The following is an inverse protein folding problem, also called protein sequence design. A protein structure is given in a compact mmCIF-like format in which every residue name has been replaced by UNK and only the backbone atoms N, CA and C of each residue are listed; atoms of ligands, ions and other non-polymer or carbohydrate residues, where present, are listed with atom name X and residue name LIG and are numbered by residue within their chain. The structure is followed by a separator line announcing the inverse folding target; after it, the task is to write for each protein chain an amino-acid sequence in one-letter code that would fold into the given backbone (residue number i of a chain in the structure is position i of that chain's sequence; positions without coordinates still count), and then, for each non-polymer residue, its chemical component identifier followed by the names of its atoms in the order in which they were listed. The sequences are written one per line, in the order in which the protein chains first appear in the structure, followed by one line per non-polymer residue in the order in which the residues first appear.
data_IF_261407808771
#
_entry.id   IF_261407808771
#
_cell.length_a   1.000
_cell.length_b   1.000
_cell.length_c   1.000
_cell.angle_alpha   90.00
_cell.angle_beta   90.00
_cell.angle_gamma   90.00
#
_symmetry.space_group_name_H-M   'P 1'
#
loop_
_entity.id
_entity.type
_entity.pdbx_description
1 polymer ?
#
# COMPACT_ATOMS: atom_id res chain seq x y z
N UNK A 1 -20.58 15.27 28.29
CA UNK A 1 -19.71 13.93 28.03
C UNK A 1 -20.06 13.10 27.46
N UNK A 2 -18.93 12.88 26.54
CA UNK A 2 -19.41 11.44 25.18
C UNK A 2 -19.30 10.29 26.32
N UNK A 3 -19.58 9.40 26.01
CA UNK A 3 -19.80 7.83 27.08
C UNK A 3 -18.88 7.15 26.57
N UNK A 4 -17.26 6.59 26.86
CA UNK A 4 -16.76 5.95 26.44
C UNK A 4 -16.82 4.57 25.51
N UNK A 5 -17.97 3.93 26.16
CA UNK A 5 -18.85 3.05 25.70
C UNK A 5 -18.93 2.90 23.87
N UNK A 6 -19.52 4.06 23.44
CA UNK A 6 -19.90 4.72 22.17
C UNK A 6 -18.33 4.45 21.19
N UNK A 7 -17.45 5.00 22.04
CA UNK A 7 -15.70 5.81 21.24
C UNK A 7 -15.71 4.27 20.60
N UNK A 8 -15.21 3.45 21.64
CA UNK A 8 -14.67 2.24 21.27
C UNK A 8 -14.98 1.00 20.25
N UNK A 9 -16.48 0.78 19.58
CA UNK A 9 -16.67 0.74 18.88
C UNK A 9 -16.30 1.26 17.45
N UNK A 10 -16.60 2.52 17.44
CA UNK A 10 -15.93 3.53 16.32
C UNK A 10 -14.38 3.35 15.85
N UNK A 11 -13.85 3.00 16.90
CA UNK A 11 -11.75 3.14 17.16
C UNK A 11 -11.80 1.69 16.58
N UNK A 12 -12.70 1.04 17.02
CA UNK A 12 -12.24 -0.34 16.43
C UNK A 12 -12.46 -0.48 15.01
N UNK A 13 -13.54 0.15 14.59
CA UNK A 13 -14.07 -0.13 12.98
C UNK A 13 -12.67 0.54 12.63
N UNK A 14 -12.20 1.80 12.50
CA UNK A 14 -11.50 2.65 11.79
C UNK A 14 -10.22 2.25 11.92
N UNK A 15 -9.61 1.66 13.26
CA UNK A 15 -8.21 0.68 13.20
C UNK A 15 -8.33 -0.76 12.01
N UNK A 16 -9.62 -1.30 12.63
CA UNK A 16 -9.80 -2.25 11.59
C UNK A 16 -10.06 -2.16 9.91
N UNK A 17 -10.22 -0.85 9.59
CA UNK A 17 -10.11 -0.44 8.02
C UNK A 17 -8.79 -0.41 7.42
N UNK A 18 -7.89 0.80 8.49
CA UNK A 18 -6.95 0.90 8.28
C UNK A 18 -5.55 -0.49 8.13
N UNK A 19 -5.69 -1.36 9.05
CA UNK A 19 -5.20 -2.29 9.17
C UNK A 19 -5.62 -3.25 8.03
N UNK A 20 -6.71 -3.37 7.78
CA UNK A 20 -6.94 -4.42 6.23
C UNK A 20 -6.73 -3.81 4.94
N UNK A 21 -6.59 -2.39 5.08
CA UNK A 21 -6.00 -1.81 3.96
C UNK A 21 -4.34 -2.29 3.89
N UNK A 22 -3.64 -1.28 5.12
CA UNK A 22 -2.32 -1.94 4.86
C UNK A 22 -1.74 -3.14 4.66
N UNK A 23 -2.84 -4.41 5.07
CA UNK A 23 -2.47 -5.64 4.51
C UNK A 23 -2.34 -5.79 3.50
N UNK A 24 -3.61 -5.31 2.91
CA UNK A 24 -4.01 -5.68 1.41
C UNK A 24 -2.40 -5.12 0.61
N UNK A 25 -1.82 -3.83 0.75
CA UNK A 25 -0.88 -2.89 0.42
C UNK A 25 0.32 -3.65 0.50
N UNK A 26 0.65 -4.48 1.49
CA UNK A 26 1.41 -5.27 1.92
C UNK A 26 2.12 -6.56 0.97
N UNK A 27 0.83 -7.00 0.47
CA UNK A 27 0.31 -8.25 -0.07
C UNK A 27 0.89 -8.04 -1.59
N UNK A 28 0.42 -7.00 -1.91
CA UNK A 28 0.49 -6.58 -3.48
C UNK A 28 1.62 -5.97 -3.30
N UNK A 29 2.51 -5.44 -2.79
CA UNK A 29 3.95 -5.06 -2.63
C UNK A 29 4.93 -5.78 -3.00
N UNK A 30 4.44 -6.98 -2.13
CA UNK A 30 5.48 -8.37 -1.88
C UNK A 30 5.36 -9.08 -2.96
N UNK A 31 3.83 -9.17 -3.93
CA UNK A 31 4.02 -9.64 -5.15
C UNK A 31 4.41 -9.41 -6.21
N UNK A 32 4.40 -8.15 -6.17
CA UNK A 32 5.09 -6.99 -7.45
C UNK A 32 6.38 -7.18 -7.44
N UNK A 33 6.97 -7.17 -6.05
CA UNK A 33 8.75 -7.47 -5.72
C UNK A 33 9.17 -8.67 -6.32
N UNK A 34 8.27 -9.85 -6.17
CA UNK A 34 8.67 -11.32 -7.20
C UNK A 34 8.17 -11.30 -8.24
N UNK A 35 7.12 -10.58 -8.50
CA UNK A 35 6.83 -10.54 -10.30
C UNK A 35 8.00 -10.01 -11.22
N UNK A 36 8.55 -9.01 -10.23
CA UNK A 36 9.41 -8.02 -11.29
C UNK A 36 10.94 -8.54 -10.86
N UNK A 37 11.44 -9.87 -10.00
CA UNK A 37 12.48 -10.08 -9.69
C UNK A 37 13.49 -10.59 -10.40
N UNK A 38 12.37 -11.56 -12.16
CA UNK A 38 13.27 -12.13 -12.92
C UNK A 38 13.55 -11.14 -14.04
N UNK A 39 12.77 -9.82 -14.05
CA UNK A 39 12.88 -8.65 -15.47
C UNK A 39 13.50 -7.46 -14.86
N UNK A 40 13.57 -7.04 -13.81
CA UNK A 40 13.97 -5.66 -13.15
C UNK A 40 14.18 -5.41 -11.99
N UNK A 41 15.26 -6.08 -11.93
CA UNK A 41 15.76 -5.96 -10.12
C UNK A 41 15.52 -4.94 -9.61
N UNK A 42 16.25 -3.99 -9.96
CA UNK A 42 15.74 -2.16 -9.55
C UNK A 42 13.99 -2.07 -8.79
N UNK A 43 13.46 -2.12 -9.96
CA UNK A 43 11.83 -2.32 -9.53
C UNK A 43 11.30 -3.24 -8.50
N UNK A 44 11.81 -4.34 -8.74
CA UNK A 44 11.58 -5.21 -7.48
C UNK A 44 11.89 -5.00 -6.35
N UNK A 45 13.48 -4.21 -6.05
CA UNK A 45 13.95 -3.46 -4.60
C UNK A 45 13.09 -2.41 -4.46
N UNK A 46 12.87 -1.65 -5.04
CA UNK A 46 11.95 -0.68 -5.50
C UNK A 46 10.13 -1.21 -3.90
N UNK A 47 9.85 -2.39 -4.89
CA UNK A 47 8.28 -2.60 -4.22
C UNK A 47 8.36 -3.47 -3.08
N UNK A 48 9.83 -3.97 -2.73
CA UNK A 48 10.27 -4.16 -1.66
C UNK A 48 10.06 -3.59 -0.87
N UNK A 49 10.83 -2.58 -0.79
CA UNK A 49 11.18 -0.72 0.28
C UNK A 49 10.03 -0.53 -0.08
N UNK A 50 8.86 -0.64 -0.85
CA UNK A 50 7.44 -0.06 -0.16
C UNK A 50 6.64 -0.68 0.62
N UNK A 51 6.96 -2.14 0.67
CA UNK A 51 6.10 -3.06 1.45
C UNK A 51 6.65 -2.96 2.71
N UNK A 52 8.26 -2.72 3.13
CA UNK A 52 8.54 -2.56 4.23
C UNK A 52 7.98 -1.26 5.02
N UNK A 53 7.77 -0.43 4.36
CA UNK A 53 6.71 0.38 4.91
C UNK A 53 5.42 0.49 5.04
N UNK A 54 4.45 -0.58 4.61
CA UNK A 54 3.36 -1.15 4.80
C UNK A 54 3.65 -2.40 6.57
N UNK A 55 4.83 -2.41 6.51
CA UNK A 55 4.80 -3.28 7.76
C UNK A 55 4.77 -2.42 9.07
N UNK A 56 5.80 -1.03 8.65
CA UNK A 56 5.90 -0.02 9.31
C UNK A 56 4.58 0.29 9.79
N UNK A 57 3.74 0.63 8.83
CA UNK A 57 2.44 1.14 9.71
C UNK A 57 1.85 0.45 10.10
N UNK A 58 1.84 -0.97 9.74
CA UNK A 58 0.81 -2.09 10.30
C UNK A 58 1.36 -1.69 12.10
N UNK A 59 2.70 -2.21 12.10
CA UNK A 59 3.41 -2.16 13.22
C UNK A 59 2.66 -0.87 13.87
N UNK A 60 2.49 0.15 13.69
CA UNK A 60 1.93 1.25 14.20
C UNK A 60 0.53 1.37 14.60
N UNK A 61 -0.20 0.61 13.75
CA UNK A 61 -1.70 0.51 13.91
C UNK A 61 -2.12 -0.30 15.10
N UNK A 62 -0.91 -1.63 15.28
CA UNK A 62 -0.69 -2.54 15.98
C UNK A 62 -0.73 -1.83 17.78
N UNK A 63 0.48 -1.10 17.78
CA UNK A 63 0.51 0.18 18.81
C UNK A 63 -0.13 0.13 19.76
N UNK A 64 -0.98 0.90 18.75
CA UNK A 64 -1.75 1.99 18.82
C UNK A 64 -3.21 1.17 19.65
N UNK A 65 -3.53 0.13 18.63
CA UNK A 65 -4.82 -0.60 18.87
C UNK A 65 -4.43 -0.98 20.68
N UNK A 66 -3.38 -1.57 21.33
CA UNK A 66 -3.09 -1.88 21.95
C UNK A 66 -2.76 -0.63 23.39
N UNK A 67 -2.77 0.35 22.60
CA UNK A 67 -2.52 1.45 24.40
C UNK A 67 -3.97 1.83 24.23
N UNK A 68 -5.16 1.55 23.33
CA UNK A 68 -6.32 1.61 23.56
C UNK A 68 -7.42 0.38 23.53
N UNK A 69 -6.75 -0.68 23.90
CA UNK A 69 -6.86 -2.10 24.76
C UNK A 69 -8.32 -2.89 23.73
N UNK A 70 -7.92 -2.49 22.45
CA UNK A 70 -8.68 -2.75 21.28
C UNK A 70 -7.87 -4.00 20.47
N UNK A 71 -8.59 -4.75 19.54
CA UNK A 71 -8.23 -6.54 19.31
C UNK A 71 -7.86 -5.84 17.89
N UNK A 72 -6.85 -6.10 16.72
CA UNK A 72 -6.97 -6.29 15.43
C UNK A 72 -7.07 -7.76 14.68
N UNK A 73 -7.63 -7.85 13.91
CA UNK A 73 -7.63 -8.55 13.14
C UNK A 73 -6.71 -9.46 13.33
N UNK A 74 -6.80 -10.92 12.92
CA UNK A 74 -5.42 -12.01 12.55
C UNK A 74 -5.37 -11.62 11.17
N UNK A 75 -3.70 -11.43 10.57
CA UNK A 75 -3.50 -11.28 9.24
C UNK A 75 -3.57 -13.00 8.69
N UNK A 76 -4.06 -13.65 8.90
CA UNK A 76 -4.10 -15.23 8.75
C UNK A 76 -5.60 -15.18 7.61
N UNK A 77 -6.79 -14.42 8.20
CA UNK A 77 -8.01 -14.41 7.77
C UNK A 77 -8.07 -13.51 6.47
N UNK A 78 -6.97 -12.63 6.55
CA UNK A 78 -7.27 -11.40 5.49
C UNK A 78 -6.22 -11.80 4.17
N UNK A 79 -5.55 -12.97 4.13
CA UNK A 79 -4.61 -13.73 3.43
C UNK A 79 -5.60 -14.41 1.80
N UNK A 80 -6.71 -14.87 2.90
CA UNK A 80 -7.68 -15.78 1.42
C UNK A 80 -8.65 -14.47 1.04
N UNK A 81 -8.58 -13.56 1.03
CA UNK A 81 -9.13 -12.87 -0.22
C UNK A 81 -8.33 -12.26 -1.30
N UNK A 82 -6.60 -12.47 -1.18
CA UNK A 82 -6.02 -11.68 -2.08
C UNK A 82 -5.57 -12.06 -3.48
N UNK A 83 -6.38 -11.46 -4.45
CA UNK A 83 -5.88 -12.02 -5.65
C UNK A 83 -4.70 -11.41 -6.15
N UNK A 84 -3.68 -12.58 -5.96
CA UNK A 84 -2.29 -12.62 -5.71
C UNK A 84 -1.35 -12.02 -6.87
N UNK A 85 -2.53 -11.86 -8.23
CA UNK A 85 -2.44 -11.15 -9.55
C UNK A 85 -3.48 -11.61 -10.32
N UNK A 86 -3.80 -10.95 -11.22
CA UNK A 86 -4.54 -10.95 -12.39
C UNK A 86 -5.14 -12.56 -12.81
N UNK A 87 -6.12 -12.97 -12.07
CA UNK A 87 -6.22 -14.45 -11.69
C UNK A 87 -6.86 -15.05 -13.57
N UNK A 88 -6.88 -13.76 -14.36
CA UNK A 88 -7.14 -14.37 -15.79
C UNK A 88 -5.25 -14.13 -16.50
N UNK A 89 -4.30 -13.65 -15.99
CA UNK A 89 -3.04 -14.02 -16.53
C UNK A 89 -2.43 -15.16 -16.12
N UNK A 90 -1.44 -15.89 -17.40
CA UNK A 90 -0.93 -17.08 -17.20
C UNK A 90 0.31 -16.92 -16.54
N UNK A 91 0.75 -16.01 -16.26
CA UNK A 91 2.25 -15.34 -16.02
C UNK A 91 2.11 -15.13 -14.66
N UNK A 92 2.89 -15.82 -13.39
CA UNK A 92 2.88 -14.78 -12.52
C UNK A 92 4.34 -14.00 -12.33
N UNK A 93 5.11 -14.16 -13.04
CA UNK A 93 6.25 -13.25 -13.81
C UNK A 93 6.29 -12.08 -14.66
N UNK A 94 6.58 -10.75 -15.02
CA UNK A 94 6.70 -9.99 -15.81
C UNK A 94 7.75 -10.91 -16.41
N UNK A 95 6.95 -10.81 -17.94
CA UNK A 95 7.84 -11.51 -19.39
C UNK A 95 8.49 -10.58 -20.56
N UNK A 96 7.45 -9.52 -20.23
CA UNK A 96 7.64 -8.44 -20.93
C UNK A 96 7.62 -6.87 -20.56
N UNK A 97 8.18 -6.11 -21.65
CA UNK A 97 7.78 -4.73 -21.53
C UNK A 97 6.33 -4.21 -21.25
N UNK A 98 5.54 -4.74 -22.11
CA UNK A 98 3.84 -4.50 -21.67
C UNK A 98 3.46 -4.76 -20.70
N UNK A 99 3.57 -6.24 -20.09
CA UNK A 99 3.11 -6.67 -19.23
C UNK A 99 4.11 -5.96 -17.42
N UNK A 100 4.54 -5.41 -17.79
CA UNK A 100 5.31 -4.85 -16.54
C UNK A 100 4.86 -3.26 -16.53
N UNK A 101 4.62 -2.00 -17.99
CA UNK A 101 4.22 -1.25 -18.10
C UNK A 101 2.52 -1.64 -16.88
N UNK A 102 2.11 -2.33 -17.64
CA UNK A 102 0.45 -2.43 -17.15
C UNK A 102 0.78 -2.74 -15.71
N UNK A 103 1.98 -3.85 -15.18
CA UNK A 103 1.97 -3.69 -13.75
C UNK A 103 2.21 -2.68 -13.03
N UNK A 104 3.15 -1.69 -13.24
CA UNK A 104 3.03 -0.63 -12.78
C UNK A 104 2.16 0.68 -12.71
N UNK A 105 1.42 0.62 -13.70
CA UNK A 105 0.16 1.31 -13.84
C UNK A 105 -0.80 0.97 -12.91
N UNK A 106 -1.00 -0.33 -12.98
CA UNK A 106 -1.94 -0.84 -11.26
C UNK A 106 -1.39 -0.58 -10.20
N UNK A 107 -0.16 -0.42 -10.16
CA UNK A 107 0.66 -0.55 -8.88
C UNK A 107 0.36 1.20 -8.59
N UNK A 108 0.58 1.94 -9.61
CA UNK A 108 0.27 3.38 -9.30
C UNK A 108 -0.95 3.74 -8.53
N UNK A 109 -2.52 3.49 -9.45
CA UNK A 109 -3.38 3.72 -9.33
C UNK A 109 -3.77 2.90 -8.35
N UNK A 110 -3.19 1.72 -7.73
CA UNK A 110 -3.39 1.17 -6.89
C UNK A 110 -3.49 2.49 -5.20
N UNK A 111 -1.86 3.12 -5.53
CA UNK A 111 -1.11 3.63 -4.78
C UNK A 111 -1.74 4.78 -4.45
N UNK A 112 -2.35 5.81 -5.91
CA UNK A 112 -3.40 6.75 -5.36
C UNK A 112 -4.88 6.72 -5.00
N UNK A 113 -5.24 5.53 -5.08
CA UNK A 113 -6.61 5.02 -4.42
C UNK A 113 -6.26 4.94 -2.87
N UNK A 114 -4.98 3.73 -2.36
CA UNK A 114 -4.80 3.97 -0.90
C UNK A 114 -4.65 5.22 -0.53
N UNK A 115 -4.27 6.22 -0.82
CA UNK A 115 -3.41 7.67 -0.48
C UNK A 115 -4.95 8.21 -0.34
N UNK A 116 -6.41 8.08 -1.68
CA UNK A 116 -7.14 8.92 -1.25
C UNK A 116 -7.97 7.86 0.00
N UNK A 117 -7.79 7.00 0.06
CA UNK A 117 -8.69 6.16 0.78
C UNK A 117 -8.24 6.87 2.68
N UNK A 118 -6.97 6.94 2.71
CA UNK A 118 -6.32 7.45 3.75
C UNK A 118 -6.28 8.79 4.49
N UNK A 119 -6.91 9.79 3.49
CA UNK A 119 -6.87 10.66 3.20
C UNK A 119 -8.11 11.20 3.66
N UNK A 120 -9.01 10.05 3.24
CA UNK A 120 -10.72 10.19 3.45
C UNK A 120 -11.14 9.63 5.38
N UNK A 121 -10.08 8.47 5.26
CA UNK A 121 -10.25 8.04 6.84
C UNK A 121 -9.52 9.26 8.24
N UNK A 122 -8.70 9.44 7.96
CA UNK A 122 -8.15 11.11 8.31
C UNK A 122 -9.07 11.95 8.58
N UNK A 123 -10.08 12.18 7.50
CA UNK A 123 -10.87 13.62 7.90
C UNK A 123 -11.75 13.26 8.24
N UNK A 124 -12.51 12.30 7.91
CA UNK A 124 -13.56 11.45 9.30
C UNK A 124 -13.20 11.03 10.73
N UNK A 125 -11.87 10.99 10.67
CA UNK A 125 -11.62 10.58 12.34
C UNK A 125 -11.69 11.81 13.75
N UNK A 126 -12.79 11.04 14.30
CA UNK A 126 -13.21 12.08 15.63
C UNK A 126 -12.47 11.48 16.88
N UNK A 127 -11.54 10.29 16.48
CA UNK A 127 -10.48 9.97 17.47
C UNK A 127 -9.31 10.68 17.88
N UNK A 128 -9.27 11.24 19.00
CA UNK A 128 -7.79 12.02 18.91
C UNK A 128 -6.67 11.10 18.64
N UNK A 129 -7.07 10.03 19.59
CA UNK A 129 -5.58 8.92 19.52
C UNK A 129 -4.80 8.62 18.47
N UNK A 130 -5.99 8.50 17.09
CA UNK A 130 -6.16 8.32 15.57
C UNK A 130 -5.22 9.31 14.76
N UNK A 131 -5.85 10.65 15.27
CA UNK A 131 -5.49 11.82 14.47
C UNK A 131 -4.15 11.88 13.87
N UNK A 132 -2.98 11.97 14.76
CA UNK A 132 -1.59 12.41 14.64
C UNK A 132 -1.11 10.90 13.38
N UNK A 133 -1.41 9.70 14.02
CA UNK A 133 -1.14 8.21 13.09
C UNK A 133 -1.74 8.47 11.61
N UNK A 134 -3.09 8.80 11.92
CA UNK A 134 -3.87 8.99 10.48
C UNK A 134 -3.26 10.08 9.27
N UNK A 135 -2.96 11.20 10.26
CA UNK A 135 -2.08 12.37 9.13
C UNK A 135 -1.00 12.15 8.74
N UNK A 136 -0.01 11.15 9.79
CA UNK A 136 1.23 10.41 9.26
C UNK A 136 1.17 9.87 8.03
N UNK A 137 0.46 8.86 8.01
CA UNK A 137 -0.02 7.79 7.05
C UNK A 137 -0.56 8.76 5.76
N UNK A 138 -1.23 9.40 5.58
CA UNK A 138 -1.64 10.54 4.55
C UNK A 138 -0.24 11.24 3.88
N UNK A 139 0.62 11.71 4.64
CA UNK A 139 2.23 12.21 4.24
C UNK A 139 2.59 10.85 3.14
N UNK A 140 2.93 9.51 4.26
CA UNK A 140 3.16 8.53 3.56
C UNK A 140 2.93 8.16 2.61
N UNK A 141 1.50 7.54 2.52
CA UNK A 141 1.09 7.36 1.17
C UNK A 141 0.90 8.09 0.16
N UNK A 142 1.17 9.54 0.31
CA UNK A 142 1.25 10.47 -0.41
C UNK A 142 2.84 10.62 -1.62
N UNK A 143 3.64 10.11 -0.34
CA UNK A 143 5.22 9.95 -1.04
C UNK A 143 5.22 8.45 -1.67
N UNK A 144 4.26 7.67 -1.50
CA UNK A 144 4.45 6.08 -1.78
C UNK A 144 3.76 6.32 -3.23
N UNK A 145 2.26 6.87 -3.06
CA UNK A 145 2.36 7.21 -4.36
C UNK A 145 3.45 7.80 -5.61
N UNK A 146 3.56 8.58 -5.12
CA UNK A 146 4.93 9.70 -6.27
C UNK A 146 5.60 8.95 -6.63
N UNK A 147 6.26 7.84 -5.42
CA UNK A 147 7.66 7.08 -6.25
C UNK A 147 7.26 6.45 -7.00
N UNK A 148 6.18 5.75 -7.11
CA UNK A 148 5.49 4.93 -7.80
C UNK A 148 4.92 4.93 -9.06
N UNK A 149 4.56 6.40 -9.15
CA UNK A 149 4.37 7.47 -10.40
C UNK A 149 5.74 7.77 -11.12
N UNK A 150 6.96 7.59 -10.36
CA UNK A 150 8.02 8.38 -10.59
C UNK A 150 8.48 6.80 -11.62
N UNK A 151 8.52 5.74 -10.91
CA UNK A 151 8.81 5.13 -11.22
C UNK A 151 8.56 4.28 -12.69
N UNK A 152 6.75 4.80 -12.44
CA UNK A 152 6.34 4.33 -14.14
C UNK A 152 6.73 5.14 -15.12
N UNK A 153 6.81 6.24 -14.74
CA UNK A 153 7.25 7.31 -15.59
C UNK A 153 8.71 7.20 -16.28
N UNK A 154 9.44 7.18 -15.52
CA UNK A 154 10.88 6.51 -15.63
C UNK A 154 11.34 5.29 -16.38
N UNK A 155 10.43 4.91 -16.16
CA UNK A 155 10.82 2.99 -16.17
C UNK A 155 10.75 2.99 -17.97
N UNK A 156 12.24 2.42 -18.04
CA UNK A 156 12.51 2.32 -19.22
C UNK A 156 12.07 3.10 -20.61
N UNK A 157 12.31 4.16 -20.42
CA UNK A 157 11.91 6.02 -20.64
C UNK A 157 13.59 6.05 -21.25
N UNK A 158 14.37 6.13 -20.34
CA UNK A 158 15.40 6.77 -20.50
C UNK A 158 16.38 5.96 -21.63
N UNK A 159 16.34 5.08 -22.38
CA UNK A 159 16.74 4.70 -24.25
C UNK A 159 16.22 5.41 -25.07
N UNK A 160 14.80 6.11 -25.01
CA UNK A 160 14.84 7.37 -25.77
C UNK A 160 15.02 8.61 -25.82
N UNK A 161 15.59 9.21 -24.94
CA UNK A 161 16.80 10.12 -24.73
C UNK A 161 17.95 10.36 -25.56
N UNK A 162 18.37 9.02 -25.39
CA UNK A 162 19.97 9.15 -26.04
C UNK A 162 19.70 8.27 -27.73
N UNK A 163 18.46 8.17 -27.82
CA UNK A 163 17.98 7.35 -29.29
C UNK A 163 17.51 8.52 -30.41
N UNK A 164 17.35 9.55 -29.84
CA UNK A 164 17.51 10.68 -31.26
C UNK A 164 18.36 11.51 -30.93
N UNK A 165 19.72 10.86 -31.08
CA UNK A 165 21.27 11.62 -31.34
C UNK A 165 21.59 10.86 -31.83
N UNK A 166 21.14 10.58 -33.73
CA UNK A 166 22.08 10.05 -34.12
C UNK A 166 21.62 10.27 -35.63
#
# INVERSE_FOLDING_TARGET
MVSLTVLSPLAQDQLTLAYSQETHELYRYRGLALCFLPFDLPVSRLMSAIGMECEHRIFNLHEVAKQMELVLPSTISQLREMPFLNTNSRHFFVVDESMGRQALLNAEEAAETSHTFFSRLSETNAIPELKQLLSTFVTQKYSEYHVVKECREQWKNALYALGCAS
#
